data_IF_056843233370
#
_entry.id   IF_056843233370
#
_cell.length_a   1.000
_cell.length_b   1.000
_cell.length_c   1.000
_cell.angle_alpha   90.00
_cell.angle_beta   90.00
_cell.angle_gamma   90.00
#
_symmetry.space_group_name_H-M   'P 1'
#
loop_
_entity.id
_entity.type
_entity.pdbx_description
1 polymer ?
#
# COMPACT_ATOMS: atom_id res chain seq x y z
N UNK A 1 6.96 -11.78 18.62
CA UNK A 1 6.19 -12.02 17.08
C UNK A 1 7.85 -11.83 16.05
N UNK A 2 7.86 -12.82 15.46
CA UNK A 2 8.62 -12.30 13.99
C UNK A 2 8.00 -12.38 12.45
N UNK A 3 8.00 -11.52 12.27
CA UNK A 3 7.43 -11.35 10.98
C UNK A 3 8.57 -11.08 9.84
N UNK A 4 8.34 -12.45 8.94
CA UNK A 4 9.05 -12.65 7.65
C UNK A 4 8.29 -12.59 6.49
N UNK A 5 8.44 -10.89 5.78
CA UNK A 5 7.97 -10.10 4.90
C UNK A 5 8.60 -10.39 3.38
N UNK A 6 8.14 -11.17 2.28
CA UNK A 6 9.28 -10.95 1.28
C UNK A 6 8.53 -10.35 0.00
N UNK A 7 8.88 -9.51 -0.45
CA UNK A 7 8.72 -8.59 -1.25
C UNK A 7 9.53 -8.61 -2.64
N UNK A 8 9.15 -7.43 -3.57
CA UNK A 8 9.72 -7.08 -4.75
C UNK A 8 10.73 -6.65 -4.59
N UNK A 9 11.98 -6.24 -5.35
CA UNK A 9 12.64 -5.29 -5.66
C UNK A 9 12.00 -4.04 -6.05
N UNK A 10 13.06 -3.05 -5.53
CA UNK A 10 12.54 -1.24 -5.68
C UNK A 10 12.71 -1.20 -7.61
N UNK A 11 11.57 -0.17 -7.58
CA UNK A 11 11.66 0.60 -9.43
C UNK A 11 13.83 0.88 -9.64
N UNK A 12 13.90 0.46 -10.35
CA UNK A 12 15.27 0.60 -11.48
C UNK A 12 16.35 1.49 -10.67
N UNK A 13 15.00 2.63 -11.05
CA UNK A 13 15.29 4.31 -10.82
C UNK A 13 15.20 4.81 -9.77
N UNK A 14 14.73 3.91 -8.31
CA UNK A 14 14.83 4.21 -7.26
C UNK A 14 13.50 4.07 -6.62
N UNK A 15 12.81 4.50 -5.80
CA UNK A 15 11.57 4.92 -4.85
C UNK A 15 10.92 6.19 -5.70
N UNK A 16 9.56 6.37 -6.26
CA UNK A 16 8.82 7.08 -6.70
C UNK A 16 8.71 8.50 -5.93
N UNK A 17 9.12 9.75 -5.93
CA UNK A 17 8.73 11.12 -5.28
C UNK A 17 7.64 11.57 -5.29
N UNK A 18 7.21 11.21 -6.78
CA UNK A 18 5.87 12.03 -6.75
C UNK A 18 4.78 10.84 -7.86
N UNK A 19 3.71 10.66 -7.91
CA UNK A 19 3.10 9.37 -8.72
C UNK A 19 1.99 10.45 -10.00
N UNK A 20 1.82 10.04 -10.78
CA UNK A 20 1.04 10.58 -12.16
C UNK A 20 -0.05 10.95 -11.94
N UNK A 21 -0.71 10.08 -10.50
CA UNK A 21 -1.75 10.93 -9.69
C UNK A 21 -1.73 11.17 -8.50
N UNK A 22 -2.66 12.16 -8.11
CA UNK A 22 -2.66 12.40 -6.73
C UNK A 22 -3.15 11.80 -5.73
N UNK A 23 -4.32 11.15 -6.21
CA UNK A 23 -4.82 10.43 -5.19
C UNK A 23 -5.49 9.22 -6.12
N UNK A 24 -6.16 7.97 -5.14
CA UNK A 24 -6.86 6.96 -5.70
C UNK A 24 -8.56 7.08 -5.74
N UNK A 25 -9.47 6.68 -6.71
CA UNK A 25 -11.02 6.57 -6.46
C UNK A 25 -11.42 6.22 -4.85
N UNK A 26 -12.07 6.69 -4.34
CA UNK A 26 -12.84 6.23 -3.16
C UNK A 26 -13.88 5.31 -3.61
N UNK A 27 -13.38 3.82 -3.39
CA UNK A 27 -14.24 2.66 -3.15
C UNK A 27 -15.17 2.63 -1.52
N UNK A 28 -16.22 2.55 -1.63
CA UNK A 28 -17.20 2.52 -0.65
C UNK A 28 -17.67 0.91 -0.51
N UNK A 29 -17.78 -0.23 -1.14
CA UNK A 29 -18.34 -1.55 -1.11
C UNK A 29 -17.52 -2.27 -1.91
N UNK A 30 -17.31 -3.92 -2.27
CA UNK A 30 -16.92 -4.61 -2.96
C UNK A 30 -18.60 -4.84 -3.92
N UNK A 31 -19.17 -5.13 -5.23
CA UNK A 31 -20.13 -5.79 -5.88
C UNK A 31 -21.28 -6.33 -5.32
N UNK A 32 -20.83 -7.57 -4.30
CA UNK A 32 -21.22 -8.64 -4.01
C UNK A 32 -22.09 -8.03 -2.51
N UNK A 33 -21.83 -6.98 -2.29
CA UNK A 33 -21.85 -5.69 -0.92
C UNK A 33 -20.80 -6.26 0.39
N UNK A 34 -19.63 -6.74 0.04
CA UNK A 34 -18.96 -7.17 1.26
C UNK A 34 -17.92 -5.54 1.67
N UNK A 35 -18.34 -5.70 2.80
CA UNK A 35 -17.11 -3.82 3.22
C UNK A 35 -15.68 -4.36 2.85
N UNK A 36 -14.90 -3.09 2.51
CA UNK A 36 -13.87 -3.04 2.57
C UNK A 36 -12.88 -3.51 4.15
N UNK A 37 -11.46 -3.44 3.62
CA UNK A 37 -10.65 -4.08 4.64
C UNK A 37 -10.89 -2.67 5.82
N UNK A 38 -10.80 -3.11 7.52
CA UNK A 38 -11.52 -2.12 8.48
C UNK A 38 -9.91 -2.51 9.44
N UNK A 39 -8.66 -2.10 8.86
CA UNK A 39 -7.83 -2.02 9.99
C UNK A 39 -8.18 -1.22 11.18
N UNK A 40 -7.60 -0.58 12.35
CA UNK A 40 -7.69 -0.09 12.96
C UNK A 40 -7.12 1.52 12.61
N UNK A 41 -5.97 1.58 12.01
CA UNK A 41 -5.09 2.64 11.52
C UNK A 41 -4.35 1.83 10.11
N UNK A 42 -3.81 3.01 9.29
CA UNK A 42 -3.11 2.67 7.71
C UNK A 42 -1.98 3.23 8.10
N UNK A 43 -0.72 2.83 8.15
CA UNK A 43 0.43 3.78 7.78
C UNK A 43 1.14 4.12 7.09
N UNK A 44 0.17 4.50 5.68
CA UNK A 44 0.79 4.75 4.01
C UNK A 44 -0.16 5.69 3.99
N UNK A 45 0.05 6.41 2.94
CA UNK A 45 -1.13 7.13 1.84
C UNK A 45 -1.68 6.23 0.90
N UNK A 46 -2.73 6.14 0.71
CA UNK A 46 -3.36 5.80 -0.82
C UNK A 46 -3.01 6.16 -1.71
N UNK A 47 -2.33 5.17 -2.44
CA UNK A 47 -1.69 5.66 -4.01
C UNK A 47 -0.10 5.43 -3.64
N UNK A 48 0.36 5.43 -2.50
CA UNK A 48 1.94 4.94 -2.86
C UNK A 48 2.04 3.22 -3.15
N UNK A 49 3.40 3.36 -3.81
CA UNK A 49 4.06 2.33 -4.11
C UNK A 49 4.43 1.30 -2.36
N UNK A 50 3.67 0.33 -2.62
CA UNK A 50 3.47 -0.65 -1.26
C UNK A 50 3.88 -2.28 -1.24
N UNK A 51 4.29 -2.44 -2.50
CA UNK A 51 4.69 -3.67 -2.77
C UNK A 51 6.50 -4.08 -2.65
N UNK A 52 6.86 -3.21 -2.89
CA UNK A 52 8.24 -3.22 -2.85
C UNK A 52 9.10 -3.44 -1.57
N UNK A 53 10.63 -3.40 -1.88
CA UNK A 53 11.02 -3.87 -0.26
C UNK A 53 11.24 -2.82 0.51
N UNK A 54 11.08 -1.25 -0.32
CA UNK A 54 11.09 -0.30 0.20
C UNK A 54 10.01 0.51 0.73
N UNK A 55 8.74 -0.03 0.15
CA UNK A 55 7.33 -0.07 0.74
C UNK A 55 6.65 -0.46 1.80
N UNK A 56 7.23 -1.94 2.03
CA UNK A 56 7.45 -2.66 3.20
C UNK A 56 6.03 -3.10 3.56
N UNK A 57 4.84 -2.56 2.77
CA UNK A 57 3.16 -2.82 3.12
C UNK A 57 2.63 -1.71 3.81
N UNK A 58 3.55 -0.85 4.14
CA UNK A 58 2.74 0.13 5.09
C UNK A 58 2.82 -0.63 6.56
N UNK A 59 3.96 -1.38 7.37
CA UNK A 59 3.66 -2.52 7.87
C UNK A 59 4.50 -2.52 8.87
N UNK A 60 5.76 -1.97 8.56
CA UNK A 60 6.96 -1.54 9.58
C UNK A 60 6.56 -0.84 11.27
N UNK A 61 5.42 -0.41 11.27
CA UNK A 61 5.46 1.18 12.54
C UNK A 61 6.21 1.03 14.10
#
# INVERSE_FOLDING_TARGET
>A
MKILCVLYDDPKDGMPKNYPLSELPELKKYPDGMTLPTPKAIDFTPGELLGCVSGELGLRK
#
